data_IF_048883630016
#
_entry.id   IF_048883630016
#
_cell.length_a   1.000
_cell.length_b   1.000
_cell.length_c   1.000
_cell.angle_alpha   90.00
_cell.angle_beta   90.00
_cell.angle_gamma   90.00
#
_symmetry.space_group_name_H-M   'P 1'
#
loop_
_entity.id
_entity.type
_entity.pdbx_description
1 polymer ?
#
# COMPACT_ATOMS: atom_id res chain seq x y z
N UNK A 1 -57.51 -25.33 -2.82
CA UNK A 1 -56.24 -25.00 -4.06
C UNK A 1 -55.97 -23.21 -3.30
N UNK A 2 -57.06 -22.14 -2.12
CA UNK A 2 -56.94 -21.05 -2.03
C UNK A 2 -55.92 -20.73 -0.84
N UNK A 3 -55.89 -21.83 -0.08
CA UNK A 3 -54.75 -22.02 1.02
C UNK A 3 -52.85 -22.33 0.12
N UNK A 4 -52.68 -22.44 -0.74
CA UNK A 4 -51.70 -22.70 -0.90
C UNK A 4 -50.90 -21.68 -1.34
N UNK A 5 -52.07 -21.00 -2.19
CA UNK A 5 -51.28 -19.22 -2.83
C UNK A 5 -51.45 -18.50 -1.86
N UNK A 6 -52.31 -18.19 -0.62
CA UNK A 6 -51.50 -17.56 0.16
C UNK A 6 -50.34 -17.78 0.89
N UNK A 7 -50.05 -18.81 1.13
CA UNK A 7 -48.44 -19.23 1.45
C UNK A 7 -47.27 -18.82 0.91
N UNK A 8 -47.52 -19.48 -0.80
CA UNK A 8 -46.67 -18.92 -1.81
C UNK A 8 -46.59 -17.03 -1.58
N UNK A 9 -47.51 -16.03 -1.16
CA UNK A 9 -47.82 -14.92 -1.48
C UNK A 9 -46.68 -14.44 -0.08
N UNK A 10 -46.68 -14.92 1.67
CA UNK A 10 -46.18 -14.40 2.57
C UNK A 10 -44.51 -14.58 2.23
N UNK A 11 -44.16 -16.02 1.68
CA UNK A 11 -43.19 -16.50 1.16
C UNK A 11 -41.97 -15.50 0.30
N UNK A 12 -42.76 -15.44 -0.57
CA UNK A 12 -42.74 -14.21 -1.67
C UNK A 12 -41.89 -12.65 -0.83
N UNK A 13 -43.04 -12.12 0.37
CA UNK A 13 -42.60 -10.69 0.81
C UNK A 13 -41.32 -10.79 1.46
N UNK A 14 -41.12 -12.28 2.25
CA UNK A 14 -40.02 -12.38 3.10
C UNK A 14 -38.51 -12.30 2.32
N UNK A 15 -38.52 -13.07 1.15
CA UNK A 15 -37.48 -12.97 -0.21
C UNK A 15 -37.24 -11.09 -0.35
N UNK A 16 -38.16 -10.45 -0.74
CA UNK A 16 -38.00 -9.10 -0.81
C UNK A 16 -37.84 -7.88 0.18
N UNK A 17 -37.99 -8.64 1.36
CA UNK A 17 -37.35 -7.85 2.66
C UNK A 17 -35.99 -7.46 3.00
N UNK A 18 -35.15 -8.37 1.97
CA UNK A 18 -33.47 -8.83 1.84
C UNK A 18 -33.02 -7.70 1.67
N UNK A 19 -33.84 -6.40 0.43
CA UNK A 19 -32.84 -5.58 0.50
C UNK A 19 -32.90 -4.56 1.46
N UNK A 20 -32.02 -5.03 2.74
CA UNK A 20 -31.70 -4.04 3.50
C UNK A 20 -30.23 -3.17 2.61
N UNK A 21 -30.66 -2.24 1.94
CA UNK A 21 -29.39 -1.66 1.90
C UNK A 21 -28.47 -2.00 2.83
N UNK A 22 -27.02 -1.73 2.33
CA UNK A 22 -25.69 -2.17 2.89
C UNK A 22 -25.57 -0.89 4.46
N UNK A 23 -25.18 -0.83 5.56
CA UNK A 23 -25.13 -0.27 6.10
C UNK A 23 -23.77 0.92 5.69
N UNK A 24 -24.33 1.79 5.94
CA UNK A 24 -23.22 2.80 5.15
C UNK A 24 -21.89 2.90 6.18
N UNK A 25 -20.57 3.12 5.50
CA UNK A 25 -19.78 2.77 6.01
C UNK A 25 -19.79 3.99 6.69
N UNK A 26 -19.13 3.73 8.67
CA UNK A 26 -18.61 4.11 9.81
C UNK A 26 -17.17 4.69 9.44
N UNK A 27 -17.08 6.28 8.50
CA UNK A 27 -15.57 6.67 8.26
C UNK A 27 -14.50 7.36 9.69
N UNK A 28 -15.67 7.16 10.77
CA UNK A 28 -15.08 7.65 11.99
C UNK A 28 -13.80 6.55 12.60
N UNK A 29 -14.29 5.43 12.01
CA UNK A 29 -13.28 4.09 11.86
C UNK A 29 -11.77 4.53 11.68
N UNK A 30 -11.61 5.10 10.70
CA UNK A 30 -10.54 5.50 9.45
C UNK A 30 -9.76 6.46 9.58
N UNK A 31 -10.42 7.15 10.69
CA UNK A 31 -9.92 9.18 10.62
C UNK A 31 -8.50 9.31 11.26
N UNK A 32 -7.74 7.77 11.91
CA UNK A 32 -6.44 7.81 12.15
C UNK A 32 -5.64 7.11 10.76
N UNK A 33 -6.43 6.20 10.65
CA UNK A 33 -5.59 5.85 9.18
C UNK A 33 -5.41 7.13 8.21
N UNK A 34 -6.26 8.03 7.58
CA UNK A 34 -6.04 9.07 6.94
C UNK A 34 -5.02 9.95 7.44
N UNK A 35 -5.06 10.27 8.62
CA UNK A 35 -4.17 11.11 9.23
C UNK A 35 -2.70 10.90 8.92
N UNK A 36 -2.26 9.51 9.33
CA UNK A 36 -0.94 8.67 9.31
C UNK A 36 -0.70 8.94 7.54
N UNK A 37 -1.58 8.17 6.93
CA UNK A 37 -1.43 7.93 5.70
C UNK A 37 -1.35 9.74 4.88
N UNK A 38 -1.83 10.74 4.92
CA UNK A 38 -1.80 12.25 5.06
C UNK A 38 0.01 13.10 5.44
N UNK A 39 0.16 12.08 6.87
CA UNK A 39 1.99 12.74 6.93
C UNK A 39 2.46 11.95 6.24
N UNK A 40 2.40 10.38 6.34
CA UNK A 40 3.64 9.72 5.21
C UNK A 40 3.35 10.53 3.91
N UNK A 41 2.56 10.78 3.38
CA UNK A 41 2.39 11.43 2.05
C UNK A 41 3.70 13.11 2.22
N UNK A 42 2.96 13.88 3.27
CA UNK A 42 3.64 14.98 3.09
C UNK A 42 4.89 14.92 4.10
N UNK A 43 5.23 14.18 4.55
CA UNK A 43 6.74 14.06 5.06
C UNK A 43 7.65 13.92 3.99
N UNK A 44 7.32 12.85 2.83
CA UNK A 44 8.02 13.12 1.74
C UNK A 44 8.75 14.16 1.05
N UNK A 45 7.35 15.19 0.74
CA UNK A 45 7.64 16.39 0.38
C UNK A 45 8.46 17.44 0.88
N UNK A 46 8.29 17.27 2.19
CA UNK A 46 9.19 18.10 3.34
C UNK A 46 10.35 17.52 3.90
N UNK A 47 11.05 16.59 2.67
CA UNK A 47 12.64 16.43 2.80
C UNK A 47 12.94 15.62 4.51
N UNK A 48 11.93 15.03 5.15
CA UNK A 48 11.62 14.54 6.38
C UNK A 48 12.76 13.24 6.27
N UNK A 49 13.52 12.68 7.26
CA UNK A 49 14.17 11.45 7.80
C UNK A 49 13.91 10.47 7.42
N UNK A 50 14.45 9.65 7.03
CA UNK A 50 14.70 7.92 6.86
C UNK A 50 13.76 7.16 7.79
N UNK A 51 14.40 7.89 9.35
CA UNK A 51 13.62 7.02 10.51
C UNK A 51 12.45 7.71 10.44
N UNK A 52 12.21 8.90 10.51
CA UNK A 52 11.00 9.48 10.82
C UNK A 52 9.99 8.52 10.23
N UNK A 53 10.15 8.47 8.54
CA UNK A 53 9.48 8.06 7.72
C UNK A 53 9.07 6.55 8.07
N UNK A 54 9.97 5.71 8.78
CA UNK A 54 9.81 4.63 9.44
C UNK A 54 9.04 4.20 10.78
N UNK A 55 8.96 5.43 11.54
CA UNK A 55 7.43 5.10 12.20
C UNK A 55 6.79 5.43 11.42
N UNK A 56 6.22 6.41 11.07
CA UNK A 56 5.20 6.56 10.52
C UNK A 56 4.76 5.43 9.31
N UNK A 57 4.88 4.70 8.93
CA UNK A 57 4.82 3.54 8.36
C UNK A 57 4.91 2.59 9.11
N UNK A 58 4.88 2.37 10.77
CA UNK A 58 4.69 1.28 11.51
C UNK A 58 3.64 1.84 12.06
N UNK A 59 3.20 3.18 12.22
CA UNK A 59 2.61 3.87 12.64
C UNK A 59 0.28 3.02 11.96
N UNK A 60 1.02 3.38 10.80
CA UNK A 60 -0.13 2.70 9.63
C UNK A 60 -0.49 1.17 9.86
N UNK A 61 0.99 0.75 9.79
CA UNK A 61 0.59 -0.71 9.48
C UNK A 61 0.04 -1.73 11.28
N UNK A 62 0.43 -0.50 12.21
CA UNK A 62 -0.40 -1.21 13.56
C UNK A 62 -1.76 -0.66 13.99
N UNK A 63 -2.35 0.58 12.82
CA UNK A 63 -3.81 0.81 12.90
C UNK A 63 -4.31 0.97 11.84
N UNK A 64 -3.76 0.02 10.78
CA UNK A 64 -4.34 -1.30 9.84
C UNK A 64 -5.02 -2.60 10.80
N UNK A 65 -4.03 -3.10 11.65
CA UNK A 65 -4.30 -4.23 12.55
C UNK A 65 -5.49 -3.62 13.63
N UNK A 66 -5.70 -2.84 14.08
CA UNK A 66 -6.36 -2.31 15.48
C UNK A 66 -7.81 -1.57 14.50
N UNK A 67 -7.74 -1.54 13.39
CA UNK A 67 -9.03 -1.40 12.22
C UNK A 67 -9.44 -2.28 12.03
N UNK A 68 -8.97 -3.57 11.50
CA UNK A 68 -9.00 -4.89 11.35
C UNK A 68 -9.53 -5.75 12.31
N UNK A 69 -9.20 -5.70 13.61
CA UNK A 69 -9.64 -6.20 15.12
C UNK A 69 -11.08 -5.85 15.21
N UNK A 70 -12.03 -4.69 14.50
CA UNK A 70 -12.88 -4.50 14.54
C UNK A 70 -14.26 -4.93 13.90
N UNK A 71 -15.49 -4.68 14.24
CA UNK A 71 -16.43 -5.55 13.10
C UNK A 71 -16.46 -4.47 11.94
N UNK A 72 -16.05 -5.07 10.68
CA UNK A 72 -16.47 -4.18 9.72
C UNK A 72 -17.42 -4.68 8.82
N UNK A 73 -18.58 -4.18 8.07
CA UNK A 73 -19.09 -4.27 6.82
C UNK A 73 -18.76 -4.51 5.51
N UNK A 74 -19.10 -5.11 4.71
CA UNK A 74 -17.85 -5.13 3.58
C UNK A 74 -16.83 -4.23 2.75
N UNK A 75 -18.12 -3.27 2.63
CA UNK A 75 -17.61 -1.94 1.98
C UNK A 75 -16.42 -1.18 3.11
N UNK A 76 -16.97 -1.19 4.60
CA UNK A 76 -15.57 -0.90 5.19
C UNK A 76 -14.13 -1.85 5.09
N UNK A 77 -14.36 -3.18 4.98
CA UNK A 77 -13.26 -3.95 4.68
C UNK A 77 -12.70 -3.76 3.48
N UNK A 78 -13.37 -3.32 2.03
CA UNK A 78 -12.51 -2.77 1.13
C UNK A 78 -12.10 -1.58 1.00
N UNK A 79 -12.66 -0.76 1.98
CA UNK A 79 -11.46 0.20 2.31
C UNK A 79 -10.34 0.16 3.45
N UNK A 80 -10.31 -0.66 4.11
CA UNK A 80 -9.09 -1.26 4.81
C UNK A 80 -7.98 -1.65 4.01
N UNK A 81 -8.49 -2.60 2.70
CA UNK A 81 -7.89 -3.47 1.93
C UNK A 81 -6.80 -2.00 1.25
N UNK A 82 -7.72 -1.16 0.94
CA UNK A 82 -7.48 0.02 0.16
C UNK A 82 -5.85 0.80 0.82
N UNK A 83 -5.91 1.19 2.22
CA UNK A 83 -4.88 1.17 3.12
C UNK A 83 -3.86 0.25 2.83
N UNK A 84 -4.22 -1.18 2.91
CA UNK A 84 -3.41 -2.25 3.34
C UNK A 84 -2.40 -2.26 2.06
N UNK A 85 -3.08 -1.70 0.65
CA UNK A 85 -2.75 -1.40 -0.65
C UNK A 85 -1.88 -0.26 -0.19
N UNK A 86 -1.44 0.78 -0.22
CA UNK A 86 -1.05 2.13 0.64
C UNK A 86 -0.17 1.72 1.12
N UNK A 87 -0.28 1.05 2.54
CA UNK A 87 1.06 0.60 2.81
C UNK A 87 2.07 -0.07 2.50
N UNK A 88 1.59 -1.45 1.70
CA UNK A 88 2.81 -2.27 0.85
C UNK A 88 3.45 -1.05 -0.37
N UNK A 89 2.74 -0.38 -0.68
CA UNK A 89 3.56 0.70 -1.95
C UNK A 89 4.67 1.12 -1.17
N UNK A 90 4.02 2.06 0.21
CA UNK A 90 5.00 3.03 0.95
C UNK A 90 6.35 1.90 1.51
N UNK A 91 6.11 0.70 1.81
CA UNK A 91 6.89 -0.58 2.84
C UNK A 91 7.99 -0.48 0.98
N UNK A 92 7.50 -0.52 0.14
CA UNK A 92 8.16 -0.90 -1.24
C UNK A 92 9.48 -0.02 -1.54
N UNK A 93 8.73 1.53 -1.24
CA UNK A 93 9.57 2.53 -1.33
C UNK A 93 10.85 2.54 -0.10
N UNK A 94 10.10 2.44 0.88
CA UNK A 94 10.81 2.15 1.93
C UNK A 94 12.57 1.47 2.13
N UNK A 95 11.99 0.39 1.43
CA UNK A 95 12.87 -0.77 0.97
C UNK A 95 13.72 0.03 -0.11
N UNK A 96 13.41 0.27 -0.61
CA UNK A 96 14.13 0.83 -2.17
C UNK A 96 15.29 2.05 -1.26
N UNK A 97 14.47 3.71 -0.20
CA UNK A 97 15.65 3.78 -0.41
C UNK A 97 16.43 3.63 1.09
N UNK A 98 15.67 2.46 1.97
CA UNK A 98 17.32 1.67 2.77
C UNK A 98 18.56 1.28 1.90
N UNK A 99 18.11 0.76 0.83
CA UNK A 99 19.38 0.59 -0.03
C UNK A 99 19.95 1.83 -0.44
N UNK A 100 19.63 2.94 -1.02
CA UNK A 100 19.64 4.25 -1.53
C UNK A 100 21.02 4.38 -0.76
N UNK A 101 20.48 4.45 0.91
CA UNK A 101 21.56 4.78 1.66
C UNK A 101 22.33 3.84 2.19
N UNK A 102 22.05 2.68 2.57
CA UNK A 102 22.87 1.90 2.94
C UNK A 102 24.46 1.34 2.23
N UNK A 103 23.47 1.84 0.53
CA UNK A 103 25.62 1.23 0.18
C UNK A 103 25.91 2.46 -0.92
N UNK A 104 25.73 4.00 -0.34
CA UNK A 104 26.35 4.79 -0.94
C UNK A 104 27.79 5.06 -0.45
N UNK A 105 27.77 4.76 1.23
CA UNK A 105 29.11 5.50 1.18
C UNK A 105 30.46 3.97 0.90
N UNK A 106 30.06 3.03 0.48
CA UNK A 106 30.68 1.80 -0.18
C UNK A 106 31.22 2.50 -1.52
N UNK A 107 30.71 3.08 -2.21
CA UNK A 107 31.22 3.48 -3.42
C UNK A 107 31.27 2.50 -4.47
N UNK A 108 30.41 1.01 -3.93
CA UNK A 108 30.49 0.25 -5.24
C UNK A 108 29.26 0.25 -6.08
N UNK A 109 28.19 1.04 -5.50
CA UNK A 109 27.48 1.10 -6.44
C UNK A 109 27.22 2.93 -7.23
N UNK A 110 27.02 2.72 -8.46
CA UNK A 110 27.24 4.15 -9.02
C UNK A 110 26.30 5.11 -8.56
N UNK A 111 27.03 6.30 -9.22
CA UNK A 111 25.52 7.24 -8.03
C UNK A 111 24.45 7.07 -9.32
N UNK A 112 23.32 7.32 -8.92
CA UNK A 112 22.21 7.38 -8.95
C UNK A 112 21.43 5.97 -9.27
N UNK A 113 22.15 5.04 -8.99
CA UNK A 113 21.68 3.36 -8.86
C UNK A 113 21.51 2.83 -7.42
N UNK A 114 20.78 1.61 -7.20
CA UNK A 114 20.24 1.08 -6.38
C UNK A 114 20.84 -0.31 -6.17
N UNK A 115 21.54 -0.82 -5.41
CA UNK A 115 21.62 -2.61 -5.44
C UNK A 115 20.04 -3.22 -5.05
N UNK A 116 20.65 -4.00 -6.26
CA UNK A 116 19.75 -5.52 -6.25
C UNK A 116 19.77 -6.36 -5.39
N UNK A 117 19.33 -6.27 -4.29
CA UNK A 117 19.34 -7.45 -3.18
C UNK A 117 18.40 -8.21 -2.87
N UNK A 118 17.92 -10.00 -2.25
CA UNK A 118 17.28 -10.26 -2.36
C UNK A 118 16.24 -9.45 -2.00
N UNK A 119 15.87 -8.30 -0.95
CA UNK A 119 14.71 -7.62 -0.62
C UNK A 119 14.53 -6.73 -1.68
N UNK A 120 15.15 -6.27 -2.33
CA UNK A 120 14.66 -5.46 -3.77
C UNK A 120 14.62 -5.96 -5.12
N UNK A 121 14.99 -7.67 -5.39
CA UNK A 121 14.45 -8.08 -6.18
C UNK A 121 12.98 -8.38 -6.68
N UNK A 122 12.30 -8.85 -5.36
CA UNK A 122 10.87 -8.84 -5.89
C UNK A 122 10.37 -7.44 -6.55
N UNK A 123 10.70 -6.17 -5.37
CA UNK A 123 9.99 -4.94 -6.05
C UNK A 123 10.27 -4.60 -7.36
N UNK A 124 11.96 -4.80 -7.67
CA UNK A 124 12.06 -4.86 -9.04
C UNK A 124 11.20 -5.68 -10.20
N UNK A 125 10.82 -6.50 -9.52
CA UNK A 125 9.75 -7.27 -10.40
C UNK A 125 8.51 -7.08 -10.67
N UNK A 126 8.35 -6.66 -9.40
CA UNK A 126 6.32 -5.96 -9.23
C UNK A 126 6.06 -4.83 -10.06
N UNK A 127 7.36 -3.97 -10.11
CA UNK A 127 6.97 -2.85 -11.05
C UNK A 127 7.79 -2.84 -12.55
N UNK A 128 8.72 -3.66 -12.26
CA UNK A 128 9.03 -4.17 -14.00
C UNK A 128 10.52 -3.50 -14.15
N UNK A 129 10.91 -3.04 -13.10
CA UNK A 129 12.10 -2.00 -13.17
C UNK A 129 12.97 -2.53 -13.80
N UNK A 130 13.98 -1.85 -15.00
CA UNK A 130 15.11 -2.19 -15.61
C UNK A 130 16.08 -2.39 -14.46
N UNK A 131 16.86 -3.61 -15.02
CA UNK A 131 17.98 -3.71 -14.22
C UNK A 131 19.10 -3.89 -15.16
N UNK A 132 20.69 -3.58 -14.77
CA UNK A 132 21.70 -3.32 -15.55
C UNK A 132 22.56 -4.65 -14.30
N UNK A 133 23.08 -5.52 -14.92
CA UNK A 133 24.23 -6.27 -14.58
C UNK A 133 25.75 -5.43 -14.61
N UNK A 134 26.23 -5.28 -13.35
CA UNK A 134 27.51 -4.87 -12.81
C UNK A 134 28.87 -6.22 -12.93
N UNK A 135 29.95 -6.18 -13.27
CA UNK A 135 31.19 -6.86 -12.93
C UNK A 135 31.74 -6.20 -11.76
N UNK A 136 32.18 -6.80 -10.37
CA UNK A 136 32.54 -6.74 -9.04
C UNK A 136 33.90 -6.91 -9.16
N UNK A 137 35.17 -6.08 -9.83
CA UNK A 137 36.46 -6.98 -10.26
C UNK A 137 36.91 -7.77 -9.16
N UNK A 138 36.95 -7.09 -7.99
CA UNK A 138 37.55 -7.67 -6.71
C UNK A 138 37.22 -9.21 -6.90
N UNK A 139 35.99 -9.57 -6.77
CA UNK A 139 35.48 -11.28 -6.68
C UNK A 139 34.97 -11.34 -7.66
N UNK A 140 35.25 -11.21 -8.92
CA UNK A 140 34.49 -11.10 -10.64
C UNK A 140 33.08 -11.77 -10.58
N UNK A 141 32.33 -11.39 -9.24
CA UNK A 141 30.93 -11.41 -8.78
C UNK A 141 29.66 -10.22 -9.80
N UNK A 142 28.86 -11.23 -10.50
CA UNK A 142 27.56 -9.89 -10.92
C UNK A 142 26.76 -9.89 -10.16
N UNK A 143 26.77 -8.63 -10.07
CA UNK A 143 25.43 -8.43 -9.50
C UNK A 143 24.08 -7.11 -10.31
N UNK A 144 23.57 -7.14 -9.85
CA UNK A 144 22.40 -5.94 -10.32
C UNK A 144 21.71 -4.84 -9.89
N UNK A 145 21.93 -3.36 -10.63
CA UNK A 145 21.23 -2.46 -10.02
C UNK A 145 19.69 -1.61 -10.92
N UNK A 146 18.93 -0.84 -10.08
CA UNK A 146 17.94 -0.02 -10.50
C UNK A 146 18.53 1.07 -11.16
N UNK A 147 17.81 1.85 -11.44
CA UNK A 147 17.68 3.08 -11.59
C UNK A 147 17.27 4.07 -10.11
N UNK A 148 17.75 4.86 -9.33
CA UNK A 148 17.42 5.44 -8.33
C UNK A 148 16.00 6.33 -8.21
N UNK A 149 15.57 6.71 -9.36
CA UNK A 149 14.79 7.35 -9.87
C UNK A 149 13.58 6.46 -9.88
N UNK A 150 13.42 5.11 -10.06
CA UNK A 150 12.94 4.26 -9.52
C UNK A 150 11.83 4.12 -8.24
N UNK A 151 12.40 4.76 -7.13
CA UNK A 151 11.44 5.39 -5.90
C UNK A 151 10.73 6.65 -6.29
N UNK A 152 10.90 7.52 -7.55
CA UNK A 152 9.84 8.37 -7.87
C UNK A 152 8.68 7.20 -8.57
N UNK A 153 8.68 6.37 -9.02
CA UNK A 153 7.86 5.26 -9.90
C UNK A 153 6.52 5.23 -8.49
N UNK A 154 7.68 4.36 -7.61
CA UNK A 154 6.64 3.77 -6.47
C UNK A 154 5.64 4.85 -5.48
N UNK A 155 6.68 6.31 -5.33
CA UNK A 155 5.83 7.27 -4.55
C UNK A 155 5.08 8.02 -6.01
N UNK A 156 4.93 7.91 -6.75
CA UNK A 156 3.53 8.24 -7.37
C UNK A 156 2.25 7.69 -7.02
N UNK A 157 2.34 5.61 -7.25
CA UNK A 157 1.55 4.81 -7.58
C UNK A 157 0.91 5.05 -5.82
N UNK A 158 1.35 5.56 -4.30
CA UNK A 158 1.10 5.89 -3.63
C UNK A 158 0.16 6.82 -3.72
N UNK A 159 0.55 8.57 -3.90
CA UNK A 159 -0.27 9.16 -4.02
C UNK A 159 -1.28 8.65 -4.94
N UNK A 160 -1.35 7.79 -5.87
CA UNK A 160 -2.94 7.89 -6.82
C UNK A 160 -3.49 6.43 -5.73
N UNK A 161 -2.81 5.55 -5.10
CA UNK A 161 -3.47 4.91 -4.37
C UNK A 161 -4.47 5.31 -3.36
N UNK A 162 -4.08 6.79 -2.90
CA UNK A 162 -4.12 7.80 -1.81
C UNK A 162 -5.43 8.65 -2.07
N UNK A 163 -5.17 8.71 -3.68
CA UNK A 163 -6.58 9.34 -4.11
C UNK A 163 -7.43 8.36 -3.88
N UNK A 164 -7.13 7.63 -4.71
CA UNK A 164 -8.52 6.40 -4.54
C UNK A 164 -9.08 6.18 -3.01
N UNK A 165 -8.53 6.34 -2.12
CA UNK A 165 -9.01 6.11 -1.08
C UNK A 165 -9.96 7.33 -0.68
N UNK A 166 -9.21 8.74 -0.81
CA UNK A 166 -10.07 9.45 -1.09
C UNK A 166 -11.13 9.87 -1.99
N UNK A 167 -11.38 8.99 -2.79
CA UNK A 167 -12.68 8.99 -3.63
C UNK A 167 -12.03 10.58 -5.01
N UNK A 168 -11.20 11.10 -5.13
CA UNK A 168 -10.78 11.58 -6.06
C UNK A 168 -9.72 11.18 -7.17
N UNK A 169 -9.62 9.96 -7.02
CA UNK A 169 -8.82 9.48 -8.62
C UNK A 169 -9.93 9.50 -10.02
N UNK A 170 -9.67 9.88 -10.96
CA UNK A 170 -10.95 10.22 -12.28
C UNK A 170 -9.99 9.37 -12.73
#
# INVERSE_FOLDING_TARGET
MKKNILLLLVMLVFIIASCSSEPEMDKTKFTKLDQIAQELKTSRVAGTSYQHFGELLQALSAEIAAVKAKALSKKEMEHLNAYSVLYGIYQDGYILWKYKLEFAPFGIVPIGRIYVSQDVEPIAFKYSFPTESHLYKPTRQYWKSIAEDSIQIIWNNADFQYKIIQGTAQ
#
